data_IF_384361793133
#
_entry.id   IF_384361793133
#
_cell.length_a   1.000
_cell.length_b   1.000
_cell.length_c   1.000
_cell.angle_alpha   90.00
_cell.angle_beta   90.00
_cell.angle_gamma   90.00
#
_symmetry.space_group_name_H-M   'P 1'
#
loop_
_entity.id
_entity.type
_entity.pdbx_description
1 polymer ?
#
# COMPACT_ATOMS: atom_id res chain seq x y z
N UNK A 1 19.15 0.81 -12.01
CA UNK A 1 18.25 0.36 -13.23
C UNK A 1 17.08 -0.03 -13.22
N UNK A 2 16.24 0.98 -14.14
CA UNK A 2 14.93 0.65 -14.12
C UNK A 2 14.65 -0.43 -14.96
N UNK A 3 13.89 -1.60 -14.35
CA UNK A 3 13.40 -3.13 -15.37
C UNK A 3 12.32 -2.51 -16.89
N UNK A 4 12.56 -2.87 -17.91
CA UNK A 4 12.08 -2.50 -18.91
C UNK A 4 10.31 -2.56 -18.71
N UNK A 5 9.86 -3.80 -17.32
CA UNK A 5 8.43 -3.87 -16.61
C UNK A 5 7.98 -2.79 -15.81
N UNK A 6 9.37 -2.10 -15.28
CA UNK A 6 8.47 -1.19 -14.33
C UNK A 6 8.01 0.02 -14.91
N UNK A 7 8.95 0.35 -16.19
CA UNK A 7 8.25 1.42 -17.38
C UNK A 7 6.78 1.55 -17.67
N UNK A 8 6.27 -0.20 -18.69
CA UNK A 8 5.21 -0.16 -18.77
C UNK A 8 4.51 -0.35 -17.72
N UNK A 9 4.66 -0.50 -16.12
CA UNK A 9 3.51 -0.44 -15.03
C UNK A 9 3.35 0.80 -14.24
N UNK A 10 4.61 2.02 -14.88
CA UNK A 10 4.39 3.26 -14.81
C UNK A 10 3.52 3.93 -16.18
N UNK A 11 3.60 3.55 -16.81
CA UNK A 11 2.65 4.26 -18.24
C UNK A 11 1.23 3.66 -18.10
N UNK A 12 1.05 2.82 -17.51
CA UNK A 12 -0.32 1.52 -17.65
C UNK A 12 -1.30 2.62 -16.17
N UNK A 13 -0.72 3.18 -14.97
CA UNK A 13 -0.89 4.00 -14.01
C UNK A 13 -1.14 5.52 -14.51
N UNK A 14 -0.26 5.77 -15.13
CA UNK A 14 -0.48 7.05 -15.40
C UNK A 14 -1.43 7.63 -16.63
N UNK A 15 -1.27 6.54 -17.80
CA UNK A 15 -2.35 6.84 -18.90
C UNK A 15 -4.01 6.36 -17.85
N UNK A 16 -4.25 5.76 -17.14
CA UNK A 16 -5.53 5.43 -16.57
C UNK A 16 -5.76 6.60 -15.63
N UNK A 17 -4.76 7.19 -15.33
CA UNK A 17 -5.41 8.22 -14.24
C UNK A 17 -5.70 9.37 -15.08
N UNK A 18 -4.66 10.00 -16.48
CA UNK A 18 -4.94 10.83 -17.68
C UNK A 18 -6.26 10.75 -18.20
N UNK A 19 -6.91 9.78 -18.19
CA UNK A 19 -7.92 9.02 -18.57
C UNK A 19 -9.38 9.54 -17.98
N UNK A 20 -8.78 9.83 -16.38
CA UNK A 20 -9.94 10.09 -15.77
C UNK A 20 -10.24 11.73 -16.16
N UNK A 21 -8.62 11.83 -15.92
CA UNK A 21 -8.73 13.67 -15.72
C UNK A 21 -9.17 14.08 -17.07
N UNK A 22 -9.31 13.61 -17.96
CA UNK A 22 -9.56 14.15 -19.35
C UNK A 22 -10.81 14.35 -19.69
N UNK A 23 -12.07 13.67 -18.24
CA UNK A 23 -13.23 14.14 -18.56
C UNK A 23 -13.94 14.80 -17.39
N UNK A 24 -12.78 15.85 -16.67
CA UNK A 24 -13.04 16.39 -15.92
C UNK A 24 -13.32 18.01 -16.36
N UNK A 25 -14.40 19.08 -15.93
CA UNK A 25 -14.35 20.08 -16.14
C UNK A 25 -12.76 21.16 -15.92
N UNK A 26 -12.72 22.00 -16.96
CA UNK A 26 -10.93 22.16 -16.42
C UNK A 26 -10.53 22.86 -15.40
N UNK A 27 -11.73 23.67 -14.50
CA UNK A 27 -11.27 24.14 -13.39
C UNK A 27 -10.62 22.89 -12.16
N UNK A 28 -11.62 21.77 -12.77
CA UNK A 28 -10.70 20.19 -11.85
C UNK A 28 -10.05 19.41 -12.03
N UNK A 29 -9.95 19.24 -13.78
CA UNK A 29 -9.25 18.75 -14.31
C UNK A 29 -7.12 19.30 -13.54
N UNK A 30 -7.07 20.90 -13.64
CA UNK A 30 -5.98 21.43 -12.94
C UNK A 30 -5.78 20.57 -11.58
N UNK A 31 -7.01 21.15 -10.89
CA UNK A 31 -6.56 20.02 -9.67
C UNK A 31 -6.15 18.64 -9.60
N UNK A 32 -7.17 18.24 -10.13
CA UNK A 32 -6.53 16.52 -10.06
C UNK A 32 -5.15 16.45 -10.90
N UNK A 33 -4.67 16.96 -11.71
CA UNK A 33 -2.86 16.86 -12.14
C UNK A 33 -2.20 17.01 -11.02
N UNK A 34 -2.21 18.09 -10.04
CA UNK A 34 -1.73 18.62 -8.62
C UNK A 34 -2.19 17.89 -7.70
N UNK A 35 -3.01 16.53 -7.87
CA UNK A 35 -3.45 15.93 -6.39
C UNK A 35 -2.83 15.30 -5.76
N UNK A 36 -1.34 14.56 -6.10
CA UNK A 36 -0.51 13.93 -5.67
C UNK A 36 0.18 15.17 -4.53
N UNK A 37 0.63 16.74 -5.20
CA UNK A 37 1.04 17.31 -4.14
C UNK A 37 0.19 18.53 -3.25
N UNK A 38 -1.23 17.94 -3.78
CA UNK A 38 -2.27 18.81 -3.00
C UNK A 38 -2.15 18.08 -1.58
N UNK A 39 -2.14 16.41 -1.85
CA UNK A 39 -2.95 15.79 -0.90
C UNK A 39 -1.37 15.44 0.04
N UNK A 40 -0.09 16.41 -0.34
CA UNK A 40 1.10 15.96 0.94
C UNK A 40 1.81 14.66 0.06
N UNK A 41 1.53 13.96 -0.38
CA UNK A 41 1.76 12.71 -1.17
C UNK A 41 3.43 12.74 -1.14
N UNK A 42 3.45 14.12 -1.91
CA UNK A 42 5.13 14.78 -2.79
C UNK A 42 5.21 16.51 -2.26
N UNK A 43 6.44 16.53 -2.49
CA UNK A 43 6.84 17.99 -2.40
C UNK A 43 6.85 18.92 -3.75
N UNK A 44 6.37 17.86 -4.82
CA UNK A 44 7.09 18.65 -5.98
C UNK A 44 5.41 18.41 -6.79
N UNK A 45 4.84 20.01 -7.15
CA UNK A 45 3.71 19.74 -8.23
C UNK A 45 4.06 18.92 -9.55
N UNK A 46 3.09 18.47 -10.26
CA UNK A 46 3.37 17.77 -11.24
C UNK A 46 3.49 16.20 -11.46
N UNK A 47 4.11 15.40 -10.02
CA UNK A 47 4.80 14.68 -9.97
C UNK A 47 3.93 13.55 -10.52
N UNK A 48 3.54 12.24 -11.54
CA UNK A 48 2.85 11.64 -11.65
C UNK A 48 2.80 10.33 -11.10
N UNK A 49 1.42 10.08 -10.81
CA UNK A 49 1.27 8.97 -9.81
C UNK A 49 1.69 7.84 -9.77
N UNK A 50 2.72 7.07 -11.09
CA UNK A 50 3.58 5.91 -10.92
C UNK A 50 4.71 6.46 -10.14
N UNK A 51 4.69 7.56 -9.71
CA UNK A 51 6.43 8.35 -8.98
C UNK A 51 5.94 8.66 -7.52
N UNK A 52 4.57 8.19 -7.07
CA UNK A 52 4.02 9.35 -5.80
C UNK A 52 4.33 7.90 -4.64
N UNK A 53 4.31 6.61 -4.76
CA UNK A 53 4.47 5.41 -4.61
C UNK A 53 5.70 4.99 -3.99
N UNK A 54 6.37 4.18 -3.29
CA UNK A 54 7.40 3.98 -3.14
C UNK A 54 7.26 2.17 -3.66
N UNK A 55 6.69 1.85 -4.25
CA UNK A 55 5.99 0.35 -4.02
C UNK A 55 5.23 0.61 -5.77
N UNK A 56 5.42 0.71 -6.98
CA UNK A 56 5.24 0.27 -7.96
C UNK A 56 4.34 -1.25 -8.16
N UNK A 57 4.71 -2.00 -7.37
CA UNK A 57 4.15 -3.10 -7.83
C UNK A 57 2.74 -3.22 -6.88
N UNK A 58 2.45 -2.78 -5.70
CA UNK A 58 1.58 -2.65 -4.77
C UNK A 58 0.37 -1.46 -5.76
N UNK A 59 0.89 -0.07 -6.18
CA UNK A 59 -0.22 0.72 -6.75
C UNK A 59 -0.40 0.35 -8.40
N UNK A 60 0.65 -0.98 -8.78
CA UNK A 60 0.24 -1.62 -10.48
C UNK A 60 0.21 -3.30 -10.34
N UNK A 61 -0.41 -3.49 -9.08
CA UNK A 61 -0.63 -5.14 -8.49
C UNK A 61 -1.25 -5.60 -9.79
N UNK A 62 -2.66 -5.40 -10.05
CA UNK A 62 -3.69 -5.86 -11.23
C UNK A 62 -2.81 -6.01 -12.95
N UNK A 63 -2.14 -4.94 -13.39
CA UNK A 63 -1.55 -4.93 -14.31
C UNK A 63 -0.08 -6.07 -14.44
N UNK A 64 0.46 -5.75 -13.24
CA UNK A 64 1.60 -6.97 -12.91
C UNK A 64 1.00 -8.30 -12.91
N UNK A 65 -0.20 -8.36 -12.18
CA UNK A 65 -0.61 -10.12 -11.77
C UNK A 65 -1.34 -10.54 -13.32
N UNK A 66 -2.14 -9.75 -14.06
CA UNK A 66 -3.26 -10.60 -14.77
C UNK A 66 -2.08 -10.82 -16.44
N UNK A 67 -1.29 -9.99 -16.53
CA UNK A 67 0.14 -9.77 -17.76
C UNK A 67 -1.07 -9.67 -19.25
N UNK A 68 -0.64 -9.69 -20.56
CA UNK A 68 -1.48 -9.49 -21.56
C UNK A 68 -1.57 -10.40 -21.77
N UNK A 69 -1.14 -11.97 -21.54
CA UNK A 69 -1.69 -13.21 -21.73
C UNK A 69 -2.58 -13.83 -21.27
N UNK A 70 -3.11 -14.24 -20.05
CA UNK A 70 -3.94 -14.29 -19.15
C UNK A 70 -5.18 -13.90 -19.03
N UNK A 71 -5.15 -12.62 -19.48
CA UNK A 71 -6.46 -11.72 -19.11
C UNK A 71 -6.62 -10.91 -20.44
N UNK A 72 -7.85 -10.84 -21.27
CA UNK A 72 -7.88 -9.69 -22.36
C UNK A 72 -7.92 -8.21 -22.05
N UNK A 73 -7.34 -7.48 -22.75
CA UNK A 73 -6.71 -5.78 -22.45
C UNK A 73 -7.80 -5.23 -22.07
N UNK A 74 -9.36 -5.38 -22.28
CA UNK A 74 -10.55 -4.74 -21.31
C UNK A 74 -10.65 -5.20 -19.85
N UNK A 75 -10.47 -6.29 -19.38
CA UNK A 75 -10.66 -7.05 -17.92
C UNK A 75 -9.23 -5.85 -17.25
N UNK A 76 -8.01 -6.41 -18.10
CA UNK A 76 -6.65 -5.59 -17.77
C UNK A 76 -6.75 -3.90 -17.27
N UNK A 77 -7.16 -3.04 -17.88
CA UNK A 77 -7.64 -1.67 -18.19
C UNK A 77 -8.70 -1.24 -17.16
N UNK A 78 -9.69 -1.98 -17.00
CA UNK A 78 -10.41 -1.83 -15.96
C UNK A 78 -9.46 -1.92 -14.59
N UNK A 79 -9.17 -3.31 -14.28
CA UNK A 79 -8.84 -3.56 -13.14
C UNK A 79 -7.74 -2.60 -12.70
N UNK A 80 -6.77 -2.35 -13.53
CA UNK A 80 -5.69 -1.16 -13.25
C UNK A 80 -6.23 0.17 -12.66
N UNK A 81 -7.98 0.69 -13.70
CA UNK A 81 -8.48 2.12 -13.51
C UNK A 81 -9.21 1.59 -11.38
N UNK A 82 -9.98 0.58 -11.54
CA UNK A 82 -10.36 -0.13 -10.50
C UNK A 82 -9.09 0.34 -9.04
N UNK A 83 -8.28 -0.38 -9.27
CA UNK A 83 -7.20 -0.86 -7.81
C UNK A 83 -6.81 0.94 -8.01
N UNK A 84 -6.41 1.20 -9.24
CA UNK A 84 -5.85 2.88 -8.66
C UNK A 84 -6.68 3.86 -7.97
N UNK A 85 -7.72 3.98 -8.58
CA UNK A 85 -8.67 4.83 -8.27
C UNK A 85 -9.15 4.70 -6.17
N UNK A 86 -9.32 3.11 -6.07
CA UNK A 86 -9.08 2.88 -5.21
C UNK A 86 -7.88 3.31 -4.21
N UNK A 87 -6.76 3.21 -4.27
CA UNK A 87 -5.89 3.47 -3.68
C UNK A 87 -5.95 5.09 -3.66
N UNK A 88 -6.09 5.85 -4.68
CA UNK A 88 -6.28 7.42 -4.70
C UNK A 88 -6.88 8.52 -4.02
N UNK A 89 -8.40 7.20 -3.72
CA UNK A 89 -9.29 7.73 -2.60
C UNK A 89 -9.11 7.67 -1.17
N UNK A 90 -8.60 5.99 -1.20
CA UNK A 90 -8.03 5.76 0.74
C UNK A 90 -7.27 6.34 0.67
N UNK A 91 -6.08 6.81 -0.13
CA UNK A 91 -4.85 7.95 0.55
C UNK A 91 -5.08 9.16 0.61
N UNK A 92 -5.93 9.86 -0.18
CA UNK A 92 -6.42 10.91 -0.13
C UNK A 92 -7.48 11.31 1.18
N UNK A 93 -8.19 10.16 1.56
CA UNK A 93 -9.27 10.22 2.41
C UNK A 93 -8.64 10.12 3.75
N UNK A 94 -7.57 9.66 3.90
CA UNK A 94 -6.75 9.20 5.56
C UNK A 94 -6.05 10.45 5.59
N UNK A 95 -5.95 10.73 4.76
CA UNK A 95 -5.20 12.08 5.04
C UNK A 95 -5.98 13.29 5.55
N UNK A 96 -7.05 13.69 4.93
CA UNK A 96 -8.05 14.79 5.71
C UNK A 96 -8.36 14.14 7.23
N UNK A 97 -8.86 12.77 7.19
CA UNK A 97 -9.09 12.12 8.50
C UNK A 97 -8.27 12.28 9.69
N UNK A 98 -7.02 12.22 9.27
CA UNK A 98 -5.74 12.33 10.41
C UNK A 98 -5.73 13.55 10.41
N UNK A 99 -6.03 15.06 9.42
CA UNK A 99 -5.71 15.96 9.73
C UNK A 99 -4.16 16.26 9.36
N UNK A 100 -3.76 15.49 8.37
CA UNK A 100 -2.24 15.65 7.81
C UNK A 100 -2.35 16.92 6.38
N UNK A 101 -3.65 16.77 6.34
CA UNK A 101 -4.01 17.91 5.29
C UNK A 101 -5.39 19.07 5.50
N UNK A 102 -5.28 20.04 5.18
CA UNK A 102 -6.67 20.38 4.98
C UNK A 102 -6.99 20.97 3.80
N UNK A 103 -8.13 19.85 3.35
CA UNK A 103 -8.44 19.75 2.10
C UNK A 103 -9.87 20.96 1.53
N UNK A 104 -9.55 21.32 0.66
CA UNK A 104 -10.61 22.70 0.40
C UNK A 104 -11.64 21.70 -0.53
N UNK A 105 -12.67 22.40 -1.24
CA UNK A 105 -13.98 21.74 -1.56
C UNK A 105 -13.68 20.79 -3.05
N UNK A 106 -12.91 21.22 -3.66
CA UNK A 106 -12.46 20.66 -4.92
C UNK A 106 -11.86 19.14 -4.67
N UNK A 107 -10.87 19.33 -3.33
CA UNK A 107 -10.06 17.85 -3.20
C UNK A 107 -11.38 16.78 -3.27
N UNK A 108 -12.69 17.09 -2.13
CA UNK A 108 -13.37 16.05 -1.45
C UNK A 108 -14.30 16.41 -3.06
N UNK A 109 -14.32 17.02 -3.81
CA UNK A 109 -15.33 16.41 -4.91
C UNK A 109 -14.53 15.52 -5.97
N UNK A 110 -13.26 15.95 -6.00
CA UNK A 110 -12.78 14.74 -6.72
C UNK A 110 -12.10 13.36 -6.07
N UNK A 111 -12.22 13.23 -4.48
CA UNK A 111 -12.40 12.21 -4.10
C UNK A 111 -13.65 11.84 -4.23
N UNK A 112 -14.80 12.09 -4.46
CA UNK A 112 -16.29 11.38 -4.92
C UNK A 112 -16.05 10.87 -6.37
N UNK A 113 -15.48 11.82 -7.28
CA UNK A 113 -15.18 11.87 -8.16
C UNK A 113 -14.63 10.22 -8.67
N UNK A 114 -13.54 10.04 -8.07
CA UNK A 114 -12.25 8.99 -8.30
C UNK A 114 -12.97 7.43 -7.47
N UNK A 115 -13.67 7.54 -6.02
CA UNK A 115 -14.78 6.49 -5.64
C UNK A 115 -15.69 6.18 -6.98
N UNK A 116 -16.31 7.13 -7.71
CA UNK A 116 -17.41 6.72 -8.64
C UNK A 116 -16.69 6.23 -9.82
N UNK A 117 -15.66 6.64 -10.33
CA UNK A 117 -14.76 6.24 -11.51
C UNK A 117 -14.19 4.63 -10.50
N UNK A 118 -13.80 4.24 -9.71
CA UNK A 118 -13.40 2.84 -9.03
C UNK A 118 -14.72 2.29 -9.39
N UNK A 119 -15.99 2.40 -8.94
CA UNK A 119 -16.67 1.35 -8.83
C UNK A 119 -17.12 1.04 -10.06
N UNK A 120 -17.62 2.35 -11.03
CA UNK A 120 -17.62 2.18 -12.69
C UNK A 120 -16.73 1.45 -13.65
N UNK A 121 -15.26 1.38 -12.63
CA UNK A 121 -14.18 0.82 -13.41
C UNK A 121 -14.54 -0.85 -12.85
N UNK A 122 -15.13 -0.80 -11.72
CA UNK A 122 -15.10 -2.50 -11.31
C UNK A 122 -16.44 -3.33 -11.75
N UNK A 123 -17.19 -2.31 -12.11
CA UNK A 123 -19.25 -2.96 -12.46
C UNK A 123 -19.02 -4.14 -13.46
N UNK A 124 -18.14 -3.74 -14.59
CA UNK A 124 -18.03 -4.70 -16.08
C UNK A 124 -17.34 -5.94 -15.25
N UNK A 125 -16.64 -6.20 -14.51
CA UNK A 125 -15.76 -7.08 -14.25
C UNK A 125 -16.77 -8.43 -13.24
N UNK A 126 -18.23 -7.55 -12.83
CA UNK A 126 -18.85 -8.86 -11.93
C UNK A 126 -19.64 -9.67 -12.70
N UNK A 127 -19.49 -9.26 -14.05
CA UNK A 127 -21.14 -10.46 -14.39
C UNK A 127 -20.45 -11.45 -14.60
N UNK A 128 -19.54 -12.17 -14.66
CA UNK A 128 -18.90 -13.19 -14.26
C UNK A 128 -17.83 -13.81 -12.94
N UNK A 129 -18.20 -12.74 -11.98
CA UNK A 129 -17.44 -13.19 -10.55
C UNK A 129 -18.94 -13.87 -9.94
N UNK A 130 -17.80 -15.04 -9.37
CA UNK A 130 -18.64 -15.53 -8.11
C UNK A 130 -19.82 -14.83 -7.37
N UNK A 131 -20.76 -15.57 -6.92
CA UNK A 131 -21.76 -14.93 -5.69
C UNK A 131 -21.04 -14.60 -4.58
N UNK A 132 -20.60 -13.58 -3.89
CA UNK A 132 -19.96 -12.70 -2.65
C UNK A 132 -18.47 -12.16 -3.29
N UNK A 133 -18.60 -12.22 -4.65
CA UNK A 133 -17.15 -11.62 -4.85
C UNK A 133 -17.12 -10.17 -4.29
N UNK A 134 -15.69 -9.81 -4.03
CA UNK A 134 -15.07 -8.46 -3.57
C UNK A 134 -15.48 -7.25 -4.28
N UNK A 135 -16.03 -6.30 -3.16
CA UNK A 135 -16.61 -5.49 -3.90
C UNK A 135 -15.62 -4.24 -3.24
N UNK A 136 -15.78 -2.89 -3.52
CA UNK A 136 -15.29 -1.82 -2.88
C UNK A 136 -16.19 -1.27 -1.69
N UNK A 137 -17.49 -1.68 -1.51
CA UNK A 137 -17.94 -1.73 -0.71
C UNK A 137 -18.02 -2.21 0.80
N UNK A 138 -17.77 -3.70 0.18
CA UNK A 138 -17.40 -4.61 1.44
C UNK A 138 -15.57 -4.43 2.11
N UNK A 139 -14.57 -3.55 1.13
CA UNK A 139 -13.48 -3.67 1.36
C UNK A 139 -13.98 -2.03 2.50
N UNK A 140 -14.05 -1.22 2.48
CA UNK A 140 -14.54 -0.44 2.85
C UNK A 140 -14.83 -0.35 4.06
N UNK A 141 -16.10 -1.07 4.34
CA UNK A 141 -16.66 -1.58 5.36
C UNK A 141 -15.83 -2.49 6.25
N UNK A 142 -15.05 -3.43 5.99
CA UNK A 142 -14.40 -4.06 6.75
C UNK A 142 -12.82 -3.42 7.03
N UNK A 143 -12.19 -2.63 6.20
CA UNK A 143 -11.59 -1.53 6.88
C UNK A 143 -12.16 -1.06 7.74
N UNK A 144 -13.36 0.00 7.89
CA UNK A 144 -13.65 0.70 9.03
C UNK A 144 -13.80 0.04 10.44
N UNK A 145 -14.55 -1.29 9.67
CA UNK A 145 -14.59 -2.60 11.27
C UNK A 145 -13.10 -2.51 11.65
N UNK A 146 -12.07 -2.71 11.17
CA UNK A 146 -10.78 -3.07 12.03
C UNK A 146 -10.31 -1.53 12.11
N UNK A 147 -10.40 -0.43 12.12
CA UNK A 147 -10.26 0.93 12.59
C UNK A 147 -10.93 1.08 14.21
N UNK A 148 -11.93 0.77 14.04
CA UNK A 148 -12.80 0.39 15.33
C UNK A 148 -11.86 -1.00 15.78
N UNK A 149 -11.69 -1.50 15.64
CA UNK A 149 -11.01 -2.79 16.38
C UNK A 149 -10.14 -2.58 16.94
N UNK A 150 -8.99 -1.91 16.31
CA UNK A 150 -7.80 -1.13 16.37
C UNK A 150 -7.83 -0.49 17.38
N UNK A 151 -8.64 0.31 17.68
CA UNK A 151 -8.87 1.89 18.46
C UNK A 151 -9.19 1.06 20.04
N UNK A 152 -10.06 -0.14 19.90
CA UNK A 152 -10.68 -0.86 21.10
C UNK A 152 -9.63 -1.10 21.81
N UNK A 153 -8.31 -2.15 21.05
CA UNK A 153 -7.12 -2.64 21.42
C UNK A 153 -6.58 -1.31 21.91
N UNK A 154 -6.05 -0.58 21.50
CA UNK A 154 -4.89 0.48 21.97
C UNK A 154 -5.94 1.60 23.04
N UNK A 155 -7.49 1.77 23.32
CA UNK A 155 -7.97 2.04 24.50
C UNK A 155 -8.34 0.89 25.74
N UNK A 156 -7.41 -0.10 25.50
CA UNK A 156 -7.61 -1.24 26.22
C UNK A 156 -9.57 -1.69 26.92
N UNK A 157 -10.06 -1.76 25.95
CA UNK A 157 -11.48 -2.51 25.51
C UNK A 157 -11.46 -3.65 25.23
N UNK A 158 -9.79 -3.85 24.39
CA UNK A 158 -10.02 -5.39 23.76
C UNK A 158 -8.85 -5.72 24.44
N UNK A 159 -8.14 -7.21 24.60
CA UNK A 159 -6.80 -7.67 24.54
C UNK A 159 -6.00 -7.79 23.52
N UNK A 160 -4.87 -7.32 23.19
CA UNK A 160 -3.90 -6.84 22.82
C UNK A 160 -3.37 -8.39 22.58
N UNK A 161 -2.94 -9.22 21.33
CA UNK A 161 -2.89 -10.61 21.11
C UNK A 161 -2.28 -10.64 19.58
N UNK A 162 -1.55 -11.16 19.46
CA UNK A 162 -0.70 -11.32 17.70
C UNK A 162 -1.92 -11.92 16.68
N UNK A 163 -2.39 -13.00 17.38
CA UNK A 163 -3.48 -13.84 16.49
C UNK A 163 -4.58 -12.48 16.05
N UNK A 164 -5.06 -11.16 17.10
CA UNK A 164 -6.30 -10.25 16.50
C UNK A 164 -4.99 -9.15 16.02
N UNK A 165 -3.91 -8.86 16.44
CA UNK A 165 -3.17 -7.93 15.64
C UNK A 165 -3.28 -8.58 14.01
N UNK A 166 -3.05 -9.46 13.72
CA UNK A 166 -2.82 -10.51 12.01
C UNK A 166 -4.45 -10.09 11.62
N UNK A 167 -5.26 -10.25 12.36
CA UNK A 167 -6.42 -10.56 11.68
C UNK A 167 -6.95 -8.62 11.61
N UNK A 168 -6.78 -8.05 12.20
CA UNK A 168 -6.68 -6.45 12.12
C UNK A 168 -5.80 -5.97 10.73
N UNK A 169 -5.29 -6.07 10.86
CA UNK A 169 -3.71 -5.81 9.95
C UNK A 169 -4.18 -6.46 8.54
N UNK A 170 -5.01 -7.65 8.48
CA UNK A 170 -5.20 -7.64 7.09
C UNK A 170 -6.58 -7.26 6.70
N UNK A 171 -7.87 -7.33 7.69
CA UNK A 171 -8.95 -6.68 7.50
C UNK A 171 -8.44 -5.19 7.18
N UNK A 172 -7.42 -4.39 7.59
CA UNK A 172 -7.24 -3.12 7.12
C UNK A 172 -7.01 -2.98 5.34
N UNK A 173 -6.60 -4.03 4.92
CA UNK A 173 -6.11 -4.06 3.69
C UNK A 173 -7.17 -4.27 2.18
N UNK A 174 -8.76 -4.59 3.13
CA UNK A 174 -9.78 -5.00 2.54
C UNK A 174 -10.06 -4.12 1.10
N UNK A 175 -9.59 -2.77 0.76
CA UNK A 175 -9.60 -2.10 -0.37
C UNK A 175 -8.17 -2.81 -1.43
N UNK A 176 -7.21 -3.49 -1.05
CA UNK A 176 -6.30 -4.17 -1.97
C UNK A 176 -7.13 -5.60 -3.02
N UNK A 177 -7.85 -6.10 -2.38
CA UNK A 177 -9.03 -7.08 -3.13
C UNK A 177 -9.47 -7.06 -4.22
N UNK A 178 -10.38 -5.93 -4.34
CA UNK A 178 -11.55 -5.88 -4.76
C UNK A 178 -11.41 -5.94 -6.50
N UNK A 179 -10.39 -4.97 -6.87
CA UNK A 179 -9.71 -4.93 -8.29
C UNK A 179 -9.09 -6.29 -8.99
N UNK A 180 -8.16 -6.90 -8.52
CA UNK A 180 -7.87 -8.17 -8.58
C UNK A 180 -8.31 -9.52 -8.63
N UNK A 181 -8.82 -9.41 -7.84
CA UNK A 181 -9.58 -10.76 -7.34
C UNK A 181 -11.05 -10.66 -8.70
N UNK A 182 -11.90 -10.02 -8.83
CA UNK A 182 -12.50 -9.89 -9.50
C UNK A 182 -12.13 -10.07 -11.10
N UNK A 183 -10.99 -9.03 -11.47
CA UNK A 183 -10.68 -9.33 -12.63
C UNK A 183 -9.98 -10.75 -13.18
N UNK A 184 -9.77 -11.57 -12.23
CA UNK A 184 -9.04 -12.85 -12.32
C UNK A 184 -10.20 -13.91 -12.37
N UNK A 185 -11.30 -13.74 -11.64
CA UNK A 185 -12.46 -14.00 -11.90
C UNK A 185 -13.18 -14.07 -12.97
N UNK A 186 -13.04 -12.47 -13.47
CA UNK A 186 -13.75 -12.19 -15.37
C UNK A 186 -13.02 -12.78 -16.31
N UNK A 187 -11.64 -12.99 -16.27
CA UNK A 187 -10.75 -13.93 -16.98
C UNK A 187 -11.11 -15.75 -16.75
N UNK A 188 -11.65 -15.68 -15.93
CA UNK A 188 -12.47 -17.48 -16.11
C UNK A 188 -11.10 -17.95 -15.01
N UNK A 189 -10.15 -17.39 -14.21
CA UNK A 189 -9.36 -18.26 -13.44
C UNK A 189 -9.91 -19.23 -12.56
N UNK A 190 -9.45 -20.23 -12.40
CA UNK A 190 -10.12 -21.26 -11.30
C UNK A 190 -9.95 -21.18 -10.25
N UNK A 191 -10.62 -21.57 -9.44
CA UNK A 191 -10.67 -21.61 -7.67
C UNK A 191 -9.48 -21.54 -7.07
N UNK A 192 -8.68 -22.71 -7.48
CA UNK A 192 -7.41 -22.51 -7.16
C UNK A 192 -6.43 -21.70 -7.24
N UNK A 193 -6.76 -21.14 -8.27
CA UNK A 193 -5.77 -19.70 -9.02
C UNK A 193 -5.97 -18.42 -8.14
N UNK A 194 -7.68 -18.56 -8.50
CA UNK A 194 -7.93 -17.08 -7.35
C UNK A 194 -7.75 -17.31 -5.72
N UNK A 195 -7.55 -18.39 -5.26
CA UNK A 195 -6.77 -18.98 -3.81
C UNK A 195 -5.17 -18.32 -3.84
N UNK A 196 -4.63 -18.65 -5.22
CA UNK A 196 -3.32 -18.11 -4.94
C UNK A 196 -3.28 -16.45 -5.15
N UNK A 197 -4.11 -16.09 -6.03
CA UNK A 197 -4.56 -14.29 -5.90
C UNK A 197 -5.00 -13.47 -4.49
N UNK A 198 -5.58 -14.41 -3.93
CA UNK A 198 -5.30 -14.24 -2.44
C UNK A 198 -4.48 -13.80 -1.52
N UNK A 199 -3.73 -15.10 -1.28
CA UNK A 199 -2.83 -15.40 -0.66
C UNK A 199 -1.58 -14.17 -0.95
N UNK A 200 -1.57 -14.47 -2.56
CA UNK A 200 -0.62 -12.87 -2.86
C UNK A 200 -0.87 -11.75 -2.19
N UNK A 201 -2.05 -11.07 -2.19
CA UNK A 201 -2.58 -9.82 -2.12
C UNK A 201 -2.72 -9.75 -0.50
N UNK A 202 -2.84 -10.65 0.33
CA UNK A 202 -2.75 -11.03 1.50
C UNK A 202 -0.83 -10.86 2.23
N UNK A 203 -0.50 -11.70 2.07
CA UNK A 203 1.14 -12.18 1.63
C UNK A 203 1.69 -10.38 1.64
N UNK A 204 1.36 -9.86 0.58
CA UNK A 204 2.58 -8.64 0.33
C UNK A 204 1.59 -7.68 1.22
N UNK A 205 0.29 -7.48 1.61
CA UNK A 205 -0.26 -6.16 2.46
C UNK A 205 0.14 -7.02 4.42
N UNK A 206 0.23 -7.78 4.13
CA UNK A 206 0.89 -8.43 5.59
C UNK A 206 2.29 -7.65 5.88
N UNK A 207 3.10 -8.03 5.10
CA UNK A 207 4.91 -8.15 4.67
C UNK A 207 4.75 -6.91 4.74
N UNK A 208 3.79 -5.74 4.39
CA UNK A 208 4.15 -4.27 4.25
C UNK A 208 3.92 -3.62 5.62
N UNK A 209 2.56 -4.25 6.05
CA UNK A 209 1.78 -3.72 7.73
C UNK A 209 3.18 -3.94 8.28
N UNK A 210 3.75 -5.65 8.38
CA UNK A 210 4.00 -5.53 9.85
C UNK A 210 5.66 -4.95 9.86
N UNK A 211 6.29 -5.15 8.63
CA UNK A 211 7.49 -3.36 8.82
C UNK A 211 6.92 -2.32 8.96
N UNK A 212 6.05 -2.17 8.03
CA UNK A 212 5.62 -0.58 8.98
C UNK A 212 5.29 -0.20 10.58
N UNK A 213 4.75 -1.41 11.30
CA UNK A 213 4.76 -1.27 12.56
C UNK A 213 5.81 -0.91 13.20
N UNK A 214 6.92 -1.60 12.68
CA UNK A 214 8.26 -1.88 12.98
C UNK A 214 8.98 -0.30 12.69
N UNK A 215 8.97 0.26 11.52
CA UNK A 215 9.67 1.72 11.19
C UNK A 215 8.85 3.12 11.86
N UNK A 216 7.58 2.77 11.94
CA UNK A 216 6.82 4.11 12.69
C UNK A 216 6.82 3.69 14.51
N UNK A 217 7.00 2.67 14.53
CA UNK A 217 6.64 2.19 16.20
C UNK A 217 6.53 3.21 17.63
N UNK A 218 7.77 4.29 17.12
CA UNK A 218 7.88 5.42 17.91
C UNK A 218 7.09 6.33 17.57
N UNK A 219 6.55 6.99 16.46
CA UNK A 219 5.81 8.18 16.40
C UNK A 219 4.32 7.43 16.44
N UNK A 220 3.96 5.75 16.20
CA UNK A 220 2.60 5.56 16.86
C UNK A 220 3.10 5.49 18.09
N UNK A 221 4.11 5.10 18.73
CA UNK A 221 3.94 5.24 20.26
C UNK A 221 3.48 6.88 20.91
N UNK A 222 4.12 7.57 20.45
CA UNK A 222 3.88 8.84 20.95
C UNK A 222 1.90 9.35 20.55
N UNK A 223 1.87 8.81 19.39
CA UNK A 223 0.12 8.34 18.97
C UNK A 223 -0.67 7.83 20.14
N UNK A 224 -0.54 6.95 20.92
CA UNK A 224 -1.06 6.11 21.75
C UNK A 224 -1.07 4.86 20.92
N UNK A 225 -0.80 4.43 19.67
CA UNK A 225 -1.37 3.50 19.11
C UNK A 225 -0.20 2.66 18.30
N UNK A 226 0.77 2.57 18.88
CA UNK A 226 2.18 0.78 18.79
C UNK A 226 1.88 0.41 19.23
N UNK A 227 1.45 -1.28 17.95
CA UNK A 227 1.71 -2.59 18.15
C UNK A 227 2.37 -3.18 18.47
N UNK A 228 3.75 -2.60 18.51
CA UNK A 228 4.83 -3.82 18.85
C UNK A 228 4.63 -2.79 20.18
N UNK A 229 4.34 -1.66 21.06
CA UNK A 229 4.27 -1.52 22.72
C UNK A 229 3.03 -2.34 23.21
N UNK A 230 1.67 -2.44 22.62
CA UNK A 230 0.47 -2.83 23.29
C UNK A 230 0.86 -4.47 23.75
N UNK A 231 1.78 -4.58 22.91
CA UNK A 231 1.92 -6.51 22.75
C UNK A 231 2.90 -6.83 23.41
N UNK A 232 3.82 -5.74 24.04
CA UNK A 232 4.96 -6.37 25.32
C UNK A 232 4.25 -6.94 26.56
N UNK A 233 5.01 -7.78 26.64
CA UNK A 233 4.24 -9.39 27.93
C UNK A 233 4.34 -7.88 29.28
N UNK A 234 5.32 -7.07 29.12
CA UNK A 234 5.50 -6.40 30.65
C UNK A 234 5.73 -4.82 29.77
N UNK A 235 4.95 -4.08 30.29
CA UNK A 235 5.26 -2.39 30.14
C UNK A 235 6.63 -2.08 31.05
N UNK A 236 7.24 -1.47 30.11
CA UNK A 236 8.11 -0.41 31.54
C UNK A 236 7.59 0.20 32.32
N UNK A 237 7.77 0.50 33.78
CA UNK A 237 7.26 1.90 34.88
C UNK A 237 7.34 3.06 34.13
N UNK A 238 8.64 3.24 33.47
CA UNK A 238 8.53 4.52 33.06
C UNK A 238 8.06 4.40 31.86
N UNK A 239 7.13 5.27 30.93
CA UNK A 239 7.06 5.55 29.89
C UNK A 239 7.84 6.10 28.96
N UNK A 240 9.13 5.90 28.85
CA UNK A 240 9.79 6.91 27.64
C UNK A 240 10.32 5.97 26.48
N UNK A 241 10.46 6.93 25.27
CA UNK A 241 10.70 5.79 23.85
C UNK A 241 12.14 4.94 24.22
N UNK A 242 12.98 5.29 25.27
CA UNK A 242 14.51 4.86 25.25
C UNK A 242 14.03 3.65 26.33
N UNK A 243 12.96 3.64 26.96
CA UNK A 243 12.77 2.40 27.71
C UNK A 243 11.92 1.28 27.39
N UNK A 244 10.73 1.93 26.22
CA UNK A 244 10.13 0.93 25.45
C UNK A 244 11.27 0.48 24.26
N UNK A 245 12.40 1.04 23.93
CA UNK A 245 12.98 0.56 23.00
C UNK A 245 13.94 -0.70 23.26
N UNK A 246 14.50 -0.19 25.05
CA UNK A 246 15.41 -1.19 25.48
C UNK A 246 14.47 -2.81 25.84
N UNK A 247 13.39 -2.32 26.04
CA UNK A 247 12.41 -3.47 26.32
C UNK A 247 11.99 -4.24 25.25
N UNK A 248 11.74 -3.58 23.79
CA UNK A 248 11.42 -4.18 22.53
C UNK A 248 12.11 -5.19 22.20
N UNK A 249 13.53 -4.51 22.13
CA UNK A 249 14.84 -5.68 21.84
C UNK A 249 14.79 -6.69 22.72
N UNK A 250 14.79 -6.24 24.13
CA UNK A 250 15.14 -7.30 25.42
C UNK A 250 13.87 -8.68 25.19
N UNK A 251 12.76 -8.70 24.35
CA UNK A 251 11.80 -9.24 24.22
C UNK A 251 11.90 -9.65 22.84
N UNK A 252 12.87 -9.27 21.77
CA UNK A 252 12.79 -9.51 20.70
C UNK A 252 11.28 -9.10 19.17
N UNK A 253 10.76 -7.90 20.27
CA UNK A 253 9.63 -7.84 19.53
C UNK A 253 9.90 -6.90 18.16
N UNK A 254 10.74 -6.12 17.74
CA UNK A 254 10.49 -5.59 16.27
C UNK A 254 11.58 -7.00 15.55
N UNK A 255 11.85 -7.41 15.81
CA UNK A 255 12.61 -8.19 15.33
C UNK A 255 11.82 -9.47 15.00
N UNK A 256 10.87 -10.15 15.59
CA UNK A 256 9.69 -11.01 15.05
C UNK A 256 8.96 -10.19 14.21
N UNK A 257 8.57 -9.05 14.23
CA UNK A 257 7.26 -8.32 13.47
C UNK A 257 7.92 -8.16 12.38
N UNK A 258 9.69 -8.02 11.95
CA UNK A 258 10.51 -8.34 10.74
C UNK A 258 10.61 -9.22 10.48
N UNK A 259 10.38 -10.93 11.17
CA UNK A 259 10.56 -11.98 10.79
C UNK A 259 9.06 -12.28 10.06
N UNK A 260 7.95 -11.76 10.67
CA UNK A 260 6.72 -12.47 9.96
C UNK A 260 6.45 -11.81 8.61
N UNK A 261 6.99 -10.51 8.52
CA UNK A 261 7.26 -9.63 7.15
C UNK A 261 7.80 -10.34 6.58
N UNK A 262 9.01 -11.01 6.79
CA UNK A 262 9.67 -11.75 5.85
C UNK A 262 8.71 -13.33 5.28
N UNK A 263 8.56 -13.40 6.14
CA UNK A 263 7.29 -14.74 5.95
C UNK A 263 6.26 -14.53 4.80
N UNK A 264 5.57 -13.35 5.52
CA UNK A 264 4.37 -13.02 4.55
C UNK A 264 4.60 -12.63 3.03
N UNK A 265 5.86 -12.07 3.02
CA UNK A 265 6.32 -11.70 1.16
C UNK A 265 7.10 -12.68 0.85
N UNK A 266 7.62 -13.64 1.39
CA UNK A 266 8.16 -15.76 0.83
C UNK A 266 6.55 -16.04 0.59
N UNK A 267 5.43 -16.32 1.31
CA UNK A 267 4.15 -16.38 1.04
C UNK A 267 3.74 -15.79 -0.20
N UNK A 268 4.08 -14.38 0.02
CA UNK A 268 3.35 -13.85 -1.57
C UNK A 268 4.15 -14.23 -2.74
N UNK A 269 5.49 -14.54 -2.70
CA UNK A 269 6.32 -14.90 -3.69
C UNK A 269 5.97 -16.35 -4.40
N UNK A 270 5.85 -17.21 -3.70
CA UNK A 270 5.39 -17.93 -3.84
C UNK A 270 3.85 -18.27 -4.78
N UNK A 271 2.88 -17.75 -4.30
CA UNK A 271 1.67 -17.55 -4.71
C UNK A 271 1.79 -17.05 -6.38
N UNK A 272 2.48 -16.13 -6.14
CA UNK A 272 2.58 -15.41 -7.50
C UNK A 272 3.74 -15.82 -8.74
N UNK A 273 4.70 -17.26 -7.82
CA UNK A 273 5.13 -18.18 -9.21
C UNK A 273 4.00 -19.46 -9.48
N UNK A 274 3.35 -19.73 -8.64
CA UNK A 274 2.04 -20.40 -8.87
C UNK A 274 1.38 -20.06 -9.88
N UNK A 275 1.30 -18.63 -9.88
CA UNK A 275 -0.08 -17.69 -10.89
C UNK A 275 1.12 -17.56 -12.42
N UNK A 276 2.48 -17.94 -12.22
CA UNK A 276 3.39 -17.12 -13.96
C UNK A 276 3.70 -15.98 -13.69
N UNK A 277 3.30 -15.46 -12.33
CA UNK A 277 3.65 -13.54 -12.42
C UNK A 277 4.77 -13.41 -11.95
N UNK A 278 5.96 -13.61 -12.54
CA UNK A 278 7.55 -13.82 -12.48
C UNK A 278 8.07 -12.28 -11.96
N UNK A 279 7.57 -11.11 -12.09
CA UNK A 279 7.66 -9.57 -11.89
C UNK A 279 7.10 -9.99 -9.96
N UNK A 280 6.13 -10.17 -10.24
CA UNK A 280 5.62 -10.13 -8.53
C UNK A 280 6.21 -11.06 -7.89
N UNK A 281 6.45 -12.48 -8.13
CA UNK A 281 7.53 -13.03 -7.58
C UNK A 281 8.78 -12.88 -7.09
N UNK A 282 9.11 -11.91 -8.11
CA UNK A 282 10.54 -11.81 -7.80
C UNK A 282 11.16 -9.89 -6.71
N UNK A 283 9.88 -9.45 -7.25
CA UNK A 283 9.37 -8.50 -6.26
C UNK A 283 9.26 -8.74 -4.75
N UNK A 284 8.48 -10.14 -4.36
CA UNK A 284 8.12 -10.11 -3.35
C UNK A 284 9.07 -10.80 -2.65
N UNK A 285 9.88 -11.80 -3.24
CA UNK A 285 10.96 -12.58 -2.53
C UNK A 285 12.16 -11.34 -2.28
N UNK A 286 12.08 -10.58 -3.20
CA UNK A 286 13.17 -9.15 -2.85
C UNK A 286 13.16 -8.11 -1.66
N UNK A 287 11.60 -8.50 -1.36
CA UNK A 287 11.09 -7.85 0.11
C UNK A 287 11.40 -8.53 1.29
N UNK A 288 11.05 -10.19 1.15
CA UNK A 288 11.57 -10.80 1.92
C UNK A 288 12.42 -11.01 2.39
N UNK A 289 13.71 -10.95 1.36
CA UNK A 289 15.41 -10.94 1.71
C UNK A 289 15.52 -9.37 2.12
N UNK A 290 15.09 -8.59 1.81
CA UNK A 290 15.63 -7.09 1.92
C UNK A 290 15.13 -7.12 3.51
N UNK A 291 13.68 -7.37 3.92
CA UNK A 291 13.37 -7.68 5.52
C UNK A 291 13.95 -8.55 6.46
N UNK A 292 14.43 -9.67 5.79
CA UNK A 292 15.16 -10.65 6.51
C UNK A 292 16.33 -9.73 6.85
N UNK A 293 17.38 -8.97 5.99
CA UNK A 293 18.00 -8.55 6.53
C UNK A 293 18.57 -7.73 7.72
N UNK A 294 17.55 -6.55 7.04
CA UNK A 294 17.01 -5.83 8.23
C UNK A 294 16.41 -6.01 9.83
N UNK A 295 15.69 -7.42 9.40
CA UNK A 295 15.64 -8.63 11.06
C UNK A 295 16.97 -8.85 12.15
N UNK A 296 18.25 -8.82 10.85
CA UNK A 296 18.95 -8.96 11.20
C UNK A 296 20.43 -7.85 12.05
N UNK A 297 19.72 -6.99 11.17
CA UNK A 297 20.65 -5.69 11.42
C UNK A 297 19.80 -5.28 12.94
N UNK A 298 18.72 -4.93 13.27
CA UNK A 298 17.89 -4.68 14.52
C UNK A 298 18.17 -5.11 15.69
N UNK A 299 18.36 -6.84 15.30
CA UNK A 299 18.47 -7.68 16.09
C UNK A 299 20.13 -7.90 16.92
N UNK A 300 21.22 -6.88 15.67
CA UNK A 300 22.50 -6.68 15.79
C UNK A 300 22.62 -5.12 16.64
N UNK A 301 21.57 -4.44 16.39
CA UNK A 301 21.86 -2.90 16.45
C UNK A 301 20.40 -2.24 16.63
N UNK A 302 19.83 -2.10 18.10
CA UNK A 302 18.36 -1.91 18.11
C UNK A 302 18.10 -0.49 17.18
N UNK A 303 17.06 -0.14 16.39
CA UNK A 303 16.68 0.89 16.04
C UNK A 303 16.75 1.04 14.44
N UNK A 304 17.90 0.27 13.96
CA UNK A 304 18.12 -0.02 12.68
C UNK A 304 17.44 -0.25 11.60
N UNK A 305 16.30 -0.23 12.24
CA UNK A 305 14.87 -0.53 11.29
C UNK A 305 14.36 0.84 10.78
N UNK A 306 13.99 1.43 11.79
CA UNK A 306 13.85 2.96 12.32
C UNK A 306 14.85 4.14 11.11
N UNK A 307 16.24 3.85 11.31
CA UNK A 307 17.35 4.75 10.96
C UNK A 307 17.14 4.24 9.23
N UNK A 308 17.11 3.06 8.58
CA UNK A 308 16.97 2.54 7.37
C UNK A 308 15.81 2.91 6.72
N UNK A 309 14.35 3.09 7.45
CA UNK A 309 13.21 3.90 6.77
C UNK A 309 13.52 5.35 6.59
N UNK A 310 14.04 6.11 7.38
CA UNK A 310 14.47 7.29 7.16
C UNK A 310 15.74 7.39 6.27
N UNK A 311 16.64 7.37 6.49
CA UNK A 311 17.75 7.56 5.45
C UNK A 311 17.25 7.22 3.84
N UNK A 312 15.57 5.96 4.34
CA UNK A 312 15.24 5.85 2.60
C UNK A 312 14.40 6.67 2.33
N UNK A 313 13.59 7.42 3.21
CA UNK A 313 12.82 8.53 3.39
C UNK A 313 13.23 9.70 2.37
N UNK A 314 14.45 10.13 2.92
CA UNK A 314 15.28 11.20 2.72
C UNK A 314 15.83 11.01 1.56
N UNK A 315 16.05 9.90 0.58
CA UNK A 315 16.74 9.46 -0.46
C UNK A 315 15.84 9.76 -1.59
N UNK A 316 14.49 9.22 -0.96
CA UNK A 316 13.35 9.28 -2.13
C UNK A 316 12.93 11.07 -2.69
N UNK A 317 13.23 11.92 -1.33
CA UNK A 317 13.18 13.56 -1.46
C UNK A 317 13.76 13.79 -2.37
N UNK A 318 14.72 13.59 -1.92
CA UNK A 318 16.35 13.72 -2.65
C UNK A 318 15.90 13.65 -4.66
N UNK A 319 15.32 12.29 -4.75
CA UNK A 319 15.44 11.89 -6.24
C UNK A 319 14.03 12.72 -6.75
N UNK A 320 13.30 12.71 -5.99
CA UNK A 320 11.90 13.44 -6.32
C UNK A 320 11.94 14.77 -6.53
N UNK A 321 13.03 15.80 -5.98
CA UNK A 321 13.66 17.39 -6.38
C UNK A 321 14.41 16.86 -7.83
N UNK A 322 14.76 16.02 -7.76
CA UNK A 322 15.93 15.95 -9.16
C UNK A 322 15.28 16.04 -9.89
N UNK A 323 13.88 15.23 -10.10
CA UNK A 323 12.78 14.94 -11.57
C UNK A 323 12.08 16.07 -11.25
N UNK A 324 12.37 16.96 -10.22
CA UNK A 324 11.10 18.03 -10.65
C UNK A 324 12.07 19.67 -10.68
N UNK A 325 13.32 19.54 -11.70
CA UNK A 325 14.61 20.28 -11.85
C UNK A 325 13.70 20.58 -13.37
N UNK A 326 13.46 20.92 -14.30
CA UNK A 326 13.77 21.97 -15.38
C UNK A 326 14.51 21.33 -16.33
N UNK A 327 14.67 20.73 -16.86
CA UNK A 327 16.27 21.08 -17.79
C UNK A 327 16.49 22.40 -18.09
N UNK A 328 17.51 22.46 -17.31
CA UNK A 328 18.54 23.77 -17.56
C UNK A 328 18.60 23.97 -18.89
N UNK A 329 18.28 24.73 -19.63
CA UNK A 329 18.67 24.70 -20.87
C UNK A 329 20.40 24.52 -21.19
N UNK A 330 20.48 22.99 -22.04
CA UNK A 330 21.81 22.67 -22.05
C UNK A 330 21.31 23.13 -23.56
N UNK A 331 21.76 24.31 -23.91
CA UNK A 331 21.38 25.31 -25.15
C UNK A 331 22.05 26.33 -25.04
N UNK A 332 23.53 26.65 -24.67
CA UNK A 332 24.23 27.84 -24.55
C UNK A 332 25.86 27.41 -24.31
N UNK A 333 26.77 27.30 -25.54
CA UNK A 333 27.86 27.12 -25.49
C UNK A 333 28.34 25.64 -26.33
#
# INVERSE_FOLDING_TARGET
MKTPQTTAVHEAIDSAYERLVATLPEHLATVARELPYRFGLTPNPGTPWSRVFNNAAVLGLPALLLGPERAPRRIHERAVEAHLFAIIAAFGMDRIEDGQIIAGAAERVLIHIVRRARDQALAPLFARAPEGAYSFAWGEQVTADSVEEERAVFAGRAPATLDRYRVISLKKQGLAFPASMTAAAAAGWSAEERGHVEALIAGAALGLQYRDDVVDWIDDFELGASWPVVLLERRPAEATVEAFEERLHAEGGLVRFLDMSSEAFHQAGRAAEALGAAALGAWAHGQAEQTAVLAEREAQNPGSAVRWERARRAQREQQQAMLAEPPVARAAG
#
